data_IF_391236808099
#
_entry.id   IF_391236808099
#
_cell.length_a   1.000
_cell.length_b   1.000
_cell.length_c   1.000
_cell.angle_alpha   90.00
_cell.angle_beta   90.00
_cell.angle_gamma   90.00
#
_symmetry.space_group_name_H-M   'P 1'
#
loop_
_entity.id
_entity.type
_entity.pdbx_description
1 polymer ?
#
# COMPACT_ATOMS: atom_id res chain seq x y z
N UNK A 1 4.07 14.82 -4.87
CA UNK A 1 5.38 13.35 -5.31
C UNK A 1 4.90 12.60 -6.21
N UNK A 2 5.59 11.76 -7.47
CA UNK A 2 5.15 10.98 -7.81
C UNK A 2 5.66 9.49 -7.27
N UNK A 3 5.38 8.59 -7.51
CA UNK A 3 5.21 7.13 -6.58
C UNK A 3 6.60 6.68 -8.12
N UNK A 4 6.99 5.70 -7.15
CA UNK A 4 8.13 5.01 -8.51
C UNK A 4 7.88 3.75 -8.76
N UNK A 5 6.96 3.24 -10.01
CA UNK A 5 6.56 2.24 -10.05
C UNK A 5 7.23 1.05 -11.10
N UNK A 6 7.99 0.34 -10.62
CA UNK A 6 8.66 -0.77 -11.44
C UNK A 6 7.80 -1.88 -12.02
N UNK A 7 6.65 -2.30 -11.27
CA UNK A 7 5.46 -3.18 -12.02
C UNK A 7 4.35 -2.21 -11.94
N UNK A 8 3.04 -1.95 -12.62
CA UNK A 8 2.17 -1.16 -12.46
C UNK A 8 1.98 0.09 -13.61
N UNK A 9 1.22 0.87 -13.27
CA UNK A 9 1.05 1.69 -13.71
C UNK A 9 -0.24 2.88 -12.47
N UNK A 10 0.30 3.99 -12.91
CA UNK A 10 0.04 5.04 -11.64
C UNK A 10 -1.12 5.72 -11.96
N UNK A 11 -1.65 5.51 -13.13
CA UNK A 11 -3.12 5.78 -14.14
C UNK A 11 -4.14 4.78 -13.75
N UNK A 12 -3.94 3.77 -13.40
CA UNK A 12 -4.59 2.50 -13.15
C UNK A 12 -4.06 1.47 -12.35
N UNK A 13 -4.03 1.72 -10.51
CA UNK A 13 -3.36 1.45 -9.46
C UNK A 13 -4.38 0.25 -9.15
N UNK A 14 -4.27 -0.99 -8.83
CA UNK A 14 -4.78 -2.18 -8.72
C UNK A 14 -5.57 -2.12 -7.33
N UNK A 15 -5.53 -1.57 -6.98
CA UNK A 15 -5.47 -1.75 -5.08
C UNK A 15 -4.96 -2.30 -4.16
N UNK A 16 -3.74 -2.80 -4.58
CA UNK A 16 -2.76 -3.68 -4.14
C UNK A 16 -1.48 -3.50 -4.36
N UNK A 17 -0.30 -3.07 -3.60
CA UNK A 17 0.74 -2.65 -3.65
C UNK A 17 2.13 -3.40 -3.26
N UNK A 18 3.08 -4.04 -3.07
CA UNK A 18 4.31 -4.02 -2.56
C UNK A 18 5.11 -2.62 -2.58
N UNK A 19 5.80 -2.21 -1.58
CA UNK A 19 6.55 -1.18 -1.56
C UNK A 19 7.63 -1.43 -0.84
N UNK A 20 8.79 -1.32 -1.18
CA UNK A 20 10.32 -1.83 -1.14
C UNK A 20 11.36 -0.75 -1.33
N UNK A 21 12.21 -1.19 -0.37
CA UNK A 21 13.53 -0.18 0.07
C UNK A 21 14.33 -0.57 0.23
N UNK A 22 15.83 -0.38 0.12
CA UNK A 22 17.04 -0.39 0.06
C UNK A 22 17.96 0.25 0.69
N UNK A 23 18.52 -0.37 1.56
CA UNK A 23 19.32 0.11 2.57
C UNK A 23 20.38 1.04 2.11
N UNK A 24 20.90 1.94 2.63
CA UNK A 24 21.67 2.82 2.45
C UNK A 24 23.31 2.76 2.65
N UNK A 25 23.42 1.76 3.34
CA UNK A 25 24.68 1.14 3.44
C UNK A 25 25.03 0.16 3.23
N UNK A 26 23.91 -0.77 3.38
CA UNK A 26 24.28 -2.66 2.38
C UNK A 26 23.01 -2.34 1.25
N UNK A 27 23.50 -2.37 0.15
CA UNK A 27 22.53 -2.24 -0.72
C UNK A 27 21.85 -3.73 -1.43
N UNK A 28 22.26 -5.00 -0.79
CA UNK A 28 22.07 -5.95 -0.81
C UNK A 28 20.66 -6.44 0.31
N UNK A 29 20.50 -5.46 1.21
CA UNK A 29 19.44 -5.43 2.09
C UNK A 29 18.11 -5.06 1.70
N UNK A 30 17.67 -5.39 1.50
CA UNK A 30 16.04 -4.50 1.06
C UNK A 30 15.11 -4.93 2.43
N UNK A 31 14.16 -3.92 2.42
CA UNK A 31 13.02 -3.98 3.38
C UNK A 31 11.47 -4.01 2.33
N UNK A 32 10.28 -4.57 2.88
CA UNK A 32 9.36 -4.08 2.23
C UNK A 32 8.33 -4.21 2.94
N UNK A 33 6.95 -3.62 2.31
CA UNK A 33 5.52 -3.64 3.14
C UNK A 33 4.62 -3.88 1.99
N UNK A 34 2.98 -4.09 2.68
CA UNK A 34 2.07 -4.01 1.24
C UNK A 34 1.25 -3.51 1.68
N UNK A 35 0.69 -2.45 0.75
CA UNK A 35 -0.05 -1.52 0.85
C UNK A 35 -1.98 -2.47 -0.15
N UNK A 36 -2.59 -2.12 0.53
CA UNK A 36 -3.86 -2.78 0.70
C UNK A 36 -5.16 -1.81 0.35
N UNK A 37 -5.82 -1.59 -0.51
CA UNK A 37 -7.41 -0.69 -0.76
C UNK A 37 -8.34 -2.23 -0.86
N UNK A 38 -8.86 -2.01 0.29
CA UNK A 38 -10.02 -3.21 0.21
C UNK A 38 -11.37 -2.22 -0.81
N UNK A 39 -11.72 -3.32 -1.43
CA UNK A 39 -12.91 -3.00 -2.39
C UNK A 39 -14.58 -3.05 -1.85
N UNK A 40 -14.21 -3.35 -0.87
CA UNK A 40 -15.39 -3.31 -0.15
C UNK A 40 -15.07 -2.77 1.54
N UNK A 41 -16.40 -1.93 2.14
CA UNK A 41 -16.36 -1.41 3.25
C UNK A 41 -16.24 -2.51 4.51
N UNK A 42 -15.43 -2.47 5.10
CA UNK A 42 -15.68 -3.13 6.35
C UNK A 42 -15.39 -2.64 7.64
N UNK A 43 -16.25 -2.97 8.55
CA UNK A 43 -16.50 -2.86 9.94
C UNK A 43 -15.90 -3.78 10.67
N UNK A 44 -14.49 -3.28 11.32
CA UNK A 44 -14.11 -3.87 12.37
C UNK A 44 -13.92 -4.12 13.24
N UNK A 45 -14.90 -3.73 13.96
CA UNK A 45 -15.76 -3.84 15.31
C UNK A 45 -16.44 -5.16 15.24
N UNK A 46 -16.95 -5.30 14.18
CA UNK A 46 -17.20 -6.65 14.19
C UNK A 46 -16.42 -8.29 14.59
N UNK A 47 -15.30 -7.92 14.15
CA UNK A 47 -13.98 -8.94 14.30
C UNK A 47 -12.91 -8.53 15.34
N UNK A 48 -13.10 -7.66 16.48
CA UNK A 48 -12.55 -7.09 17.24
C UNK A 48 -12.94 -8.13 18.67
N UNK A 49 -12.13 -8.60 19.56
CA UNK A 49 -12.50 -9.43 20.24
C UNK A 49 -12.74 -8.65 21.39
N UNK A 50 -14.31 -8.76 22.06
CA UNK A 50 -14.94 -7.89 23.05
C UNK A 50 -13.74 -6.78 24.23
N UNK A 51 -13.21 -7.66 24.93
CA UNK A 51 -12.02 -6.93 25.48
C UNK A 51 -10.70 -6.14 24.74
N UNK A 52 -11.04 -5.99 23.26
CA UNK A 52 -10.17 -5.44 23.04
C UNK A 52 -11.07 -3.67 22.45
N UNK A 53 -11.75 -4.18 22.43
CA UNK A 53 -12.91 -2.82 22.04
C UNK A 53 -12.53 -1.67 22.51
N UNK A 54 -11.94 -0.99 23.40
CA UNK A 54 -11.81 0.34 23.85
C UNK A 54 -10.46 0.75 23.28
N UNK A 55 -9.31 -0.23 22.92
CA UNK A 55 -8.24 -0.09 22.24
C UNK A 55 -8.26 0.22 20.81
N UNK A 56 -9.49 -0.52 20.13
CA UNK A 56 -9.47 -0.42 19.01
C UNK A 56 -10.19 0.98 18.39
N UNK A 57 -11.44 1.40 19.06
CA UNK A 57 -11.34 2.44 18.59
C UNK A 57 -10.88 3.87 18.52
N UNK A 58 -9.76 3.74 19.54
CA UNK A 58 -9.17 4.91 18.98
C UNK A 58 -8.21 4.61 17.60
N UNK A 59 -7.85 3.38 16.88
CA UNK A 59 -7.54 3.04 15.54
C UNK A 59 -8.83 3.21 14.01
N UNK A 60 -10.11 3.10 14.64
CA UNK A 60 -11.16 2.83 13.76
C UNK A 60 -11.46 4.30 13.40
N UNK A 61 -10.96 5.27 13.71
CA UNK A 61 -11.31 6.70 13.24
C UNK A 61 -10.88 6.96 11.82
N UNK A 62 -9.47 6.28 11.50
CA UNK A 62 -9.33 6.43 9.99
C UNK A 62 -10.23 5.66 9.46
N UNK A 63 -10.81 6.11 8.22
CA UNK A 63 -11.04 5.22 6.85
C UNK A 63 -10.41 4.34 6.79
N UNK A 64 -10.66 2.80 7.31
CA UNK A 64 -9.61 1.54 7.06
C UNK A 64 -10.08 0.89 5.39
N UNK A 65 -10.53 1.60 4.84
CA UNK A 65 -10.23 1.42 3.57
C UNK A 65 -9.23 1.17 2.57
N UNK A 66 -7.96 1.65 3.40
CA UNK A 66 -6.78 1.38 3.16
C UNK A 66 -5.58 1.49 4.08
N UNK A 67 -5.04 0.24 3.65
CA UNK A 67 -3.70 0.01 5.07
C UNK A 67 -2.56 -0.24 4.47
N UNK A 68 -1.30 -0.21 5.22
CA UNK A 68 -0.38 -1.00 4.99
C UNK A 68 0.54 -1.91 6.36
N UNK A 69 0.50 -3.52 5.59
CA UNK A 69 1.06 -3.97 6.55
C UNK A 69 2.13 -5.13 6.02
N UNK A 70 3.22 -5.55 6.99
CA UNK A 70 3.42 -4.51 8.00
C UNK A 70 3.22 -3.09 7.98
N UNK A 71 3.15 -2.32 9.30
CA UNK A 71 3.45 -0.58 8.83
C UNK A 71 4.74 -0.48 8.77
N UNK A 72 5.60 -1.19 9.35
CA UNK A 72 6.90 -1.29 9.41
C UNK A 72 7.71 -1.83 8.52
N UNK A 73 8.30 -1.68 7.49
CA UNK A 73 8.94 -3.17 6.30
C UNK A 73 9.75 -3.46 7.50
N UNK A 74 9.36 -5.09 6.80
CA UNK A 74 10.49 -6.11 6.99
C UNK A 74 11.32 -6.48 6.14
N UNK A 75 12.57 -7.17 6.54
CA UNK A 75 13.76 -7.78 5.88
C UNK A 75 12.64 -8.74 5.06
N UNK A 76 13.21 -8.59 3.77
CA UNK A 76 13.01 -9.56 2.53
C UNK A 76 14.55 -10.37 1.77
N UNK A 77 14.16 -10.89 1.58
CA UNK A 77 14.87 -11.98 0.80
C UNK A 77 16.06 -11.44 -0.16
N UNK A 78 15.22 -10.52 -1.21
CA UNK A 78 16.14 -9.58 -2.11
C UNK A 78 15.26 -8.69 -3.03
N UNK A 79 15.52 -7.98 -4.09
CA UNK A 79 14.36 -7.06 -5.20
C UNK A 79 14.25 -8.33 -5.79
N UNK A 80 15.11 -9.06 -6.99
CA UNK A 80 14.93 -10.23 -7.34
C UNK A 80 13.40 -10.91 -6.94
N UNK A 81 13.88 -11.01 -5.87
CA UNK A 81 12.37 -11.85 -4.98
C UNK A 81 11.18 -11.31 -4.42
N UNK A 82 11.30 -9.84 -4.32
CA UNK A 82 10.37 -9.12 -4.81
C UNK A 82 9.42 -8.43 -5.66
N UNK A 83 10.16 -8.58 -7.06
CA UNK A 83 9.97 -8.80 -7.95
C UNK A 83 9.29 -9.52 -8.88
N UNK A 84 9.91 -11.06 -8.95
CA UNK A 84 9.28 -12.00 -8.97
C UNK A 84 7.64 -12.54 -8.11
N UNK A 85 7.85 -12.00 -6.85
CA UNK A 85 6.32 -11.91 -6.18
C UNK A 85 5.40 -11.03 -6.37
N UNK A 86 5.76 -9.89 -6.84
CA UNK A 86 4.45 -9.11 -7.52
C UNK A 86 4.58 -9.75 -8.55
N UNK A 87 5.33 -9.73 -10.17
CA UNK A 87 4.68 -10.54 -10.77
C UNK A 87 3.89 -11.49 -10.83
N UNK A 88 4.31 -12.89 -9.56
CA UNK A 88 3.17 -14.27 -9.18
C UNK A 88 1.88 -13.20 -8.85
N UNK A 89 1.70 -12.28 -8.54
CA UNK A 89 0.19 -11.95 -7.29
C UNK A 89 -0.50 -10.99 -8.00
N UNK A 90 0.30 -10.66 -9.64
CA UNK A 90 -0.26 -9.49 -10.00
C UNK A 90 -0.45 -8.10 -9.28
N UNK A 91 0.24 -7.87 -8.03
CA UNK A 91 0.64 -6.42 -7.35
C UNK A 91 1.40 -5.67 -8.60
N UNK A 92 0.79 -4.42 -7.95
CA UNK A 92 1.90 -3.01 -8.74
C UNK A 92 2.81 -2.99 -7.60
N UNK A 93 4.35 -2.51 -7.99
CA UNK A 93 5.58 -2.59 -7.45
C UNK A 93 6.24 -1.19 -7.18
N UNK A 94 6.36 -0.41 -5.96
CA UNK A 94 6.55 0.37 -5.95
C UNK A 94 8.12 0.78 -5.54
N UNK A 95 9.08 1.64 -5.88
CA UNK A 95 10.22 1.58 -5.15
C UNK A 95 10.41 3.04 -4.07
N UNK A 96 10.15 2.51 -2.71
CA UNK A 96 10.37 3.76 -1.67
C UNK A 96 11.57 4.60 -1.82
N UNK A 97 12.72 3.96 -2.25
CA UNK A 97 14.33 4.46 -2.05
C UNK A 97 15.09 3.85 -1.43
N UNK A 98 15.82 4.89 -0.84
CA UNK A 98 17.18 4.17 -0.46
C UNK A 98 16.97 4.86 0.94
N UNK A 99 17.20 4.49 2.36
CA UNK A 99 16.56 4.35 3.60
C UNK A 99 17.52 3.57 4.80
N UNK A 100 17.93 4.43 5.74
CA UNK A 100 18.59 3.47 6.84
C UNK A 100 17.29 2.06 7.59
N UNK A 101 17.58 1.41 7.01
CA UNK A 101 16.62 0.09 7.66
C UNK A 101 16.74 0.18 8.85
N UNK A 102 17.82 0.45 9.56
CA UNK A 102 17.56 0.41 11.06
C UNK A 102 16.55 1.71 12.12
N UNK A 103 16.01 2.41 10.88
CA UNK A 103 15.78 3.46 11.25
C UNK A 103 14.04 3.52 11.16
N UNK A 104 13.02 2.72 11.87
CA UNK A 104 12.01 1.92 12.04
C UNK A 104 11.17 3.29 11.79
N UNK A 105 11.35 4.00 12.58
CA UNK A 105 10.17 5.47 12.85
C UNK A 105 9.76 6.57 11.05
N UNK A 106 10.97 6.42 10.54
CA UNK A 106 11.57 6.90 9.13
C UNK A 106 10.82 6.07 8.31
N UNK A 107 10.92 5.18 8.47
CA UNK A 107 10.20 3.76 7.42
C UNK A 107 9.04 3.84 7.51
N UNK A 108 8.19 3.52 8.74
CA UNK A 108 6.89 3.47 9.22
C UNK A 108 6.08 5.59 8.74
N UNK A 109 6.76 6.40 8.51
CA UNK A 109 6.33 7.66 7.83
C UNK A 109 6.81 7.83 6.70
N UNK A 110 7.25 6.85 5.86
CA UNK A 110 7.60 6.27 4.14
C UNK A 110 6.43 5.79 3.91
N UNK A 111 6.13 4.66 4.25
CA UNK A 111 4.97 3.69 3.83
C UNK A 111 3.77 4.52 3.98
N UNK A 112 3.26 5.19 5.47
CA UNK A 112 1.99 6.06 5.37
C UNK A 112 2.21 7.43 4.54
N UNK A 113 3.17 8.08 3.84
CA UNK A 113 3.44 8.77 2.63
C UNK A 113 2.46 7.85 1.62
N UNK A 114 3.13 6.74 0.91
CA UNK A 114 3.16 6.21 0.31
C UNK A 114 1.95 5.72 -0.12
N UNK A 115 1.30 4.90 1.04
CA UNK A 115 -0.08 4.21 1.08
C UNK A 115 -0.94 6.09 0.75
N UNK A 116 -1.06 7.24 1.39
CA UNK A 116 -1.80 7.73 1.02
C UNK A 116 -1.76 8.55 -0.22
N UNK A 117 -0.70 8.68 -0.87
CA UNK A 117 -0.66 8.91 -2.45
C UNK A 117 -0.93 7.48 -3.19
N UNK A 118 -0.76 6.52 -2.71
CA UNK A 118 -1.49 5.55 -3.82
C UNK A 118 -2.68 5.89 -3.78
N UNK A 119 -3.36 5.60 -2.64
CA UNK A 119 -5.25 5.32 -2.18
C UNK A 119 -5.72 6.73 -3.09
N UNK A 120 -4.78 8.08 -2.89
CA UNK A 120 -5.59 8.91 -3.85
C UNK A 120 -5.16 8.58 -5.05
N UNK A 121 -4.60 8.19 -5.67
CA UNK A 121 -4.06 7.84 -7.14
C UNK A 121 -5.52 6.79 -7.52
N UNK A 122 -5.63 5.52 -6.89
CA UNK A 122 -6.71 4.34 -6.67
C UNK A 122 -8.53 5.62 -6.69
N UNK A 123 -8.90 6.06 -5.91
CA UNK A 123 -9.77 6.97 -5.86
C UNK A 123 -10.06 8.06 -7.31
N UNK A 124 -9.04 8.79 -7.56
CA UNK A 124 -9.30 9.11 -8.52
C UNK A 124 -9.39 8.67 -9.93
N UNK A 125 -8.97 7.87 -10.67
CA UNK A 125 -9.33 6.73 -11.16
C UNK A 125 -10.50 6.02 -11.01
N UNK A 126 -10.54 5.44 -10.30
CA UNK A 126 -11.55 4.40 -10.22
C UNK A 126 -13.32 5.55 -10.59
N UNK A 127 -13.14 6.70 -10.10
CA UNK A 127 -13.89 7.52 -10.10
C UNK A 127 -14.06 8.38 -11.91
N UNK A 128 -12.82 8.39 -12.26
CA UNK A 128 -13.24 8.59 -13.82
C UNK A 128 -13.85 7.31 -14.49
N UNK A 129 -13.28 6.19 -13.88
CA UNK A 129 -14.03 4.64 -14.58
C UNK A 129 -15.14 4.56 -14.66
N UNK A 130 -16.11 4.92 -13.21
CA UNK A 130 -17.35 5.02 -13.81
C UNK A 130 -18.20 5.76 -13.99
N UNK A 131 -17.74 7.11 -14.37
CA UNK A 131 -18.25 8.36 -15.18
C UNK A 131 -17.98 7.56 -16.55
N UNK A 132 -16.97 7.31 -16.47
CA UNK A 132 -17.15 6.86 -18.10
C UNK A 132 -17.73 5.73 -18.68
N UNK A 133 -18.71 5.01 -17.65
CA UNK A 133 -18.97 3.80 -17.91
C UNK A 133 -20.21 4.27 -18.04
N UNK A 134 -21.09 5.32 -17.05
CA UNK A 134 -22.14 5.59 -16.68
C UNK A 134 -22.73 6.23 -18.06
N UNK A 135 -21.44 6.80 -19.02
CA UNK A 135 -21.38 7.70 -20.18
C UNK A 135 -21.89 7.29 -21.00
N UNK A 136 -21.42 6.12 -21.16
CA UNK A 136 -21.93 4.65 -22.21
C UNK A 136 -22.96 3.69 -22.47
N UNK A 137 -23.56 4.08 -21.03
CA UNK A 137 -24.65 3.24 -20.84
C UNK A 137 -25.81 4.02 -20.56
N UNK A 138 -25.88 5.19 -21.16
CA UNK A 138 -27.23 6.22 -21.39
C UNK A 138 -27.06 6.52 -23.07
N UNK A 139 -26.31 6.48 -24.02
CA UNK A 139 -26.11 6.67 -24.84
C UNK A 139 -25.58 5.45 -26.35
#
# INVERSE_FOLDING_TARGET
MSLEYKIGDSLRPKGHAIVYFIDTVDSKKVSASYIILLPITVDLSKYVPPFLSNQVDSLSSKDMSSFSFPPAPEIVDSEEWINETAKKRDDDLIFGGFHNLSDVTNLMNEVSKILDIYSESYDNNHQKYEKKNYRKSIG
#
